data_IF_108264845228
#
_entry.id   IF_108264845228
#
_cell.length_a   1.000
_cell.length_b   1.000
_cell.length_c   1.000
_cell.angle_alpha   90.00
_cell.angle_beta   90.00
_cell.angle_gamma   90.00
#
_symmetry.space_group_name_H-M   'P 1'
#
loop_
_entity.id
_entity.type
_entity.pdbx_description
1 polymer ?
#
# COMPACT_ATOMS: atom_id res chain seq x y z
N UNK A 1 8.11 4.98 -27.03
CA UNK A 1 8.12 6.28 -26.37
C UNK A 1 6.61 6.02 -25.95
N UNK A 2 6.49 5.14 -24.60
CA UNK A 2 5.29 4.99 -23.63
C UNK A 2 4.77 6.33 -22.89
N UNK A 3 3.15 6.44 -23.03
CA UNK A 3 2.71 7.65 -21.73
C UNK A 3 2.26 6.59 -20.28
N UNK A 4 2.63 7.41 -19.37
CA UNK A 4 2.33 6.96 -18.26
C UNK A 4 1.70 8.21 -17.36
N UNK A 5 0.93 8.03 -16.72
CA UNK A 5 0.03 8.87 -15.71
C UNK A 5 0.43 8.02 -14.01
N UNK A 6 0.74 9.09 -13.55
CA UNK A 6 1.14 8.82 -11.99
C UNK A 6 -0.04 9.42 -11.40
N UNK A 7 -0.81 8.69 -10.81
CA UNK A 7 -2.39 9.50 -9.91
C UNK A 7 -1.84 10.07 -8.52
N UNK A 8 -1.44 10.61 -8.30
CA UNK A 8 -1.10 11.80 -6.86
C UNK A 8 0.57 12.02 -6.77
N UNK A 9 0.30 13.75 -6.93
CA UNK A 9 1.01 14.90 -6.77
C UNK A 9 1.63 14.44 -5.42
N UNK A 10 2.20 13.57 -4.42
CA UNK A 10 2.22 13.45 -3.37
C UNK A 10 4.48 13.47 -3.30
N UNK A 11 4.81 13.57 -2.16
CA UNK A 11 6.37 13.37 -2.35
C UNK A 11 6.50 12.43 -3.34
N UNK A 12 5.80 11.11 -2.99
CA UNK A 12 6.44 9.46 -3.70
C UNK A 12 5.64 9.52 -5.56
N UNK A 13 4.72 10.21 -5.65
CA UNK A 13 4.52 10.51 -7.05
C UNK A 13 5.20 11.11 -7.72
N UNK A 14 5.62 12.28 -6.97
CA UNK A 14 6.59 13.33 -7.91
C UNK A 14 7.92 12.56 -7.84
N UNK A 15 8.36 11.82 -7.03
CA UNK A 15 9.66 10.95 -7.05
C UNK A 15 9.78 9.57 -7.92
N UNK A 16 8.42 9.04 -8.15
CA UNK A 16 8.38 8.02 -9.19
C UNK A 16 8.36 9.06 -10.37
N UNK A 17 7.62 10.23 -10.72
CA UNK A 17 7.90 10.86 -11.95
C UNK A 17 9.02 11.27 -12.37
N UNK A 18 9.62 11.32 -11.67
CA UNK A 18 11.37 11.72 -11.34
C UNK A 18 12.56 10.45 -12.05
N UNK A 19 12.16 9.86 -11.22
CA UNK A 19 12.77 7.95 -11.87
C UNK A 19 12.74 7.59 -13.35
N UNK A 20 11.18 7.85 -12.92
CA UNK A 20 10.65 7.63 -14.61
C UNK A 20 11.31 8.53 -16.48
N UNK A 21 11.32 9.78 -15.76
CA UNK A 21 11.73 10.97 -16.63
C UNK A 21 13.33 10.40 -16.71
N UNK A 22 14.04 10.25 -15.71
CA UNK A 22 15.65 9.76 -16.08
C UNK A 22 15.81 9.19 -16.68
N UNK A 23 15.21 7.51 -16.91
CA UNK A 23 15.17 6.86 -18.15
C UNK A 23 15.04 6.91 -19.45
N UNK A 24 13.94 8.67 -19.19
CA UNK A 24 13.79 8.86 -20.98
C UNK A 24 13.07 8.07 -21.50
N UNK A 25 12.44 9.13 -22.71
CA UNK A 25 11.20 7.92 -23.82
C UNK A 25 10.29 7.51 -23.12
N UNK A 26 9.71 8.87 -22.19
CA UNK A 26 8.51 8.38 -21.67
C UNK A 26 7.97 9.91 -21.68
N UNK A 27 6.54 10.56 -21.91
CA UNK A 27 6.14 11.11 -21.56
C UNK A 27 4.82 11.15 -20.23
N UNK A 28 5.30 11.35 -19.43
CA UNK A 28 4.74 11.43 -17.82
C UNK A 28 3.98 12.46 -17.44
N UNK A 29 2.70 12.19 -17.04
CA UNK A 29 1.06 12.71 -16.33
C UNK A 29 1.32 12.32 -15.16
N UNK A 30 1.86 13.56 -14.27
CA UNK A 30 1.34 13.53 -12.82
C UNK A 30 0.39 14.29 -12.42
N UNK A 31 -0.78 13.71 -12.16
CA UNK A 31 -2.04 13.90 -11.95
C UNK A 31 -2.32 14.90 -10.22
N UNK A 32 -2.67 15.57 -9.95
CA UNK A 32 -3.26 16.38 -8.65
C UNK A 32 -4.78 16.38 -9.07
N UNK A 33 -4.80 16.12 -7.92
CA UNK A 33 -6.45 15.62 -7.75
C UNK A 33 -6.96 17.65 -7.20
N UNK A 34 -6.11 18.21 -7.01
CA UNK A 34 -6.34 20.02 -6.90
C UNK A 34 -5.77 20.61 -7.92
N UNK A 35 -6.69 21.83 -8.89
CA UNK A 35 -6.26 22.44 -9.76
C UNK A 35 -5.07 23.49 -9.47
N UNK A 36 -5.25 24.21 -8.07
CA UNK A 36 -4.66 25.04 -7.74
C UNK A 36 -2.76 24.21 -7.47
N UNK A 37 -2.81 22.99 -6.83
CA UNK A 37 -1.76 22.18 -6.29
C UNK A 37 -0.85 22.34 -7.73
N UNK A 38 -1.64 21.69 -8.76
CA UNK A 38 -1.59 20.81 -10.15
C UNK A 38 -0.57 22.54 -10.88
N UNK A 39 -1.77 23.68 -10.78
CA UNK A 39 -0.81 24.54 -11.45
C UNK A 39 0.37 26.01 -10.33
N UNK A 40 0.31 25.38 -9.39
CA UNK A 40 1.45 25.49 -8.53
C UNK A 40 2.75 25.29 -9.11
N UNK A 41 2.44 24.18 -9.07
CA UNK A 41 3.81 22.71 -9.31
C UNK A 41 3.97 22.98 -10.57
N UNK A 42 3.04 22.92 -11.54
CA UNK A 42 3.26 23.39 -13.05
C UNK A 42 3.99 24.87 -12.92
N UNK A 43 3.70 25.85 -12.79
CA UNK A 43 4.36 27.16 -12.69
C UNK A 43 5.91 27.09 -11.90
N UNK A 44 6.24 26.44 -11.17
CA UNK A 44 6.80 26.86 -10.18
C UNK A 44 8.42 25.64 -10.97
N UNK A 45 7.65 24.16 -11.65
CA UNK A 45 8.60 23.49 -12.11
C UNK A 45 9.32 22.46 -11.07
N UNK A 46 8.00 22.58 -9.71
CA UNK A 46 9.03 21.66 -8.58
C UNK A 46 7.43 21.64 -7.59
N UNK A 47 7.53 20.46 -7.01
CA UNK A 47 6.54 20.56 -5.96
C UNK A 47 7.51 20.95 -4.55
N UNK A 48 6.96 22.38 -4.10
CA UNK A 48 7.83 22.73 -2.99
C UNK A 48 7.44 22.45 -1.99
N UNK A 49 5.79 21.70 -2.27
CA UNK A 49 5.10 21.53 -0.51
C UNK A 49 5.81 20.10 -0.47
N UNK A 50 5.75 18.62 -1.52
CA UNK A 50 5.95 17.83 -0.73
C UNK A 50 7.30 16.79 -0.85
N UNK A 51 8.19 17.77 -1.95
CA UNK A 51 9.07 17.45 -2.92
C UNK A 51 10.11 18.65 -2.64
N UNK A 52 10.13 19.27 -1.83
CA UNK A 52 11.24 21.18 -2.72
C UNK A 52 12.52 20.18 -2.67
N UNK A 53 13.25 21.19 -3.89
CA UNK A 53 14.43 20.68 -3.96
C UNK A 53 14.94 20.60 -5.28
N UNK A 54 14.04 19.81 -5.87
CA UNK A 54 13.82 19.14 -7.42
C UNK A 54 12.93 19.56 -8.71
N UNK A 55 13.53 20.15 -9.30
CA UNK A 55 12.94 20.68 -10.52
C UNK A 55 12.57 19.42 -11.61
N UNK A 56 11.33 19.32 -12.12
CA UNK A 56 10.77 18.85 -12.97
C UNK A 56 10.99 18.87 -14.39
N UNK A 57 11.67 18.22 -14.83
CA UNK A 57 12.27 17.63 -16.46
C UNK A 57 11.07 18.44 -17.18
N UNK A 58 11.09 18.33 -18.59
CA UNK A 58 9.98 19.12 -19.56
C UNK A 58 8.98 17.44 -19.96
N UNK A 59 9.56 16.40 -19.71
CA UNK A 59 8.97 14.92 -19.93
C UNK A 59 7.53 14.88 -19.01
N UNK A 60 7.69 15.58 -18.05
CA UNK A 60 6.89 15.65 -16.54
C UNK A 60 5.93 16.62 -16.97
N UNK A 61 4.42 16.65 -17.16
CA UNK A 61 3.20 17.28 -17.47
C UNK A 61 2.41 17.20 -16.24
N UNK A 62 2.18 18.14 -15.40
CA UNK A 62 1.22 18.38 -14.02
C UNK A 62 -0.18 18.84 -14.61
N UNK A 63 -0.66 18.25 -14.06
CA UNK A 63 -2.36 18.44 -14.51
C UNK A 63 -3.22 18.08 -13.96
N UNK A 64 -4.15 18.57 -13.52
CA UNK A 64 -5.61 17.99 -12.06
C UNK A 64 -6.27 17.53 -13.75
N UNK A 65 -6.08 17.75 -15.15
CA UNK A 65 -6.87 17.44 -16.07
C UNK A 65 -6.77 15.86 -16.11
N UNK A 66 -8.10 14.98 -15.75
CA UNK A 66 -7.76 13.57 -16.15
C UNK A 66 -7.91 13.12 -17.78
N UNK A 67 -7.94 13.65 -18.45
CA UNK A 67 -8.28 13.22 -20.31
C UNK A 67 -6.63 12.33 -20.06
N UNK A 68 -5.27 12.90 -19.81
CA UNK A 68 -4.13 11.94 -20.12
C UNK A 68 -3.90 10.49 -19.70
N UNK A 69 -5.43 10.32 -18.38
CA UNK A 69 -5.06 9.05 -18.12
C UNK A 69 -6.02 7.72 -19.43
N UNK A 70 -6.54 8.55 -19.84
CA UNK A 70 -7.40 7.34 -21.00
C UNK A 70 -6.64 7.72 -22.27
N UNK A 71 -5.37 8.12 -22.11
CA UNK A 71 -4.03 7.82 -23.08
C UNK A 71 -2.51 7.34 -22.66
N UNK A 72 -3.12 7.11 -21.74
CA UNK A 72 -1.98 6.52 -20.90
C UNK A 72 -1.76 4.56 -21.51
N UNK A 73 -0.78 4.73 -21.62
CA UNK A 73 -0.31 2.94 -21.30
C UNK A 73 -0.52 2.15 -20.37
N UNK A 74 0.16 3.22 -19.28
CA UNK A 74 0.43 2.35 -17.98
C UNK A 74 -0.02 3.53 -16.85
N UNK A 75 -0.92 3.13 -15.79
CA UNK A 75 -1.27 4.71 -14.92
C UNK A 75 -0.82 3.74 -13.52
N UNK A 76 0.08 4.73 -12.62
CA UNK A 76 0.69 4.41 -11.41
C UNK A 76 -0.15 5.12 -10.26
N UNK A 77 -0.95 4.32 -9.73
CA UNK A 77 -1.40 5.08 -8.64
C UNK A 77 -0.22 4.82 -7.26
N UNK A 78 -0.67 6.34 -6.67
CA UNK A 78 0.21 6.67 -5.63
C UNK A 78 -0.70 7.75 -4.72
N UNK A 79 -1.95 7.21 -4.99
CA UNK A 79 -2.90 8.10 -4.00
C UNK A 79 -2.82 7.49 -2.59
N UNK A 80 -3.07 8.43 -1.61
CA UNK A 80 -3.02 7.46 0.03
C UNK A 80 -4.16 6.77 0.11
N UNK A 81 -4.31 5.67 1.11
CA UNK A 81 -5.16 4.68 1.24
C UNK A 81 -6.20 4.73 1.36
N UNK A 82 -6.79 6.01 2.57
CA UNK A 82 -7.69 6.45 2.33
C UNK A 82 -8.79 7.26 1.70
N UNK A 83 -7.95 8.31 0.49
CA UNK A 83 -8.28 8.43 -1.19
C UNK A 83 -8.72 7.93 -1.85
N UNK A 84 -7.76 6.61 -2.09
CA UNK A 84 -8.13 5.69 -3.19
C UNK A 84 -8.98 5.24 -3.74
N UNK A 85 -10.41 4.92 -3.02
CA UNK A 85 -11.92 4.85 -4.06
C UNK A 85 -12.31 5.72 -4.06
N UNK A 86 -12.55 6.93 -3.93
CA UNK A 86 -13.37 8.03 -4.27
C UNK A 86 -12.23 8.36 -5.31
N UNK A 87 -11.16 8.06 -5.46
CA UNK A 87 -10.38 9.21 -6.15
C UNK A 87 -10.20 8.21 -7.64
N UNK A 88 -9.89 6.76 -7.52
CA UNK A 88 -10.30 5.93 -8.75
C UNK A 88 -11.95 6.28 -9.09
N UNK A 89 -12.99 5.81 -8.19
CA UNK A 89 -14.06 6.09 -8.83
C UNK A 89 -14.41 7.29 -9.78
N UNK A 90 -13.89 8.79 -9.16
CA UNK A 90 -14.28 9.61 -10.09
C UNK A 90 -13.29 9.62 -11.20
N UNK A 91 -12.61 8.90 -11.29
CA UNK A 91 -11.53 8.72 -12.49
C UNK A 91 -11.90 7.71 -13.23
N UNK A 92 -12.62 6.94 -12.98
CA UNK A 92 -13.07 5.33 -13.97
C UNK A 92 -13.47 5.76 -15.52
N UNK A 93 -13.91 6.54 -15.67
CA UNK A 93 -14.76 7.03 -16.75
C UNK A 93 -13.40 7.37 -18.05
N UNK A 94 -12.02 6.94 -17.25
CA UNK A 94 -10.89 7.56 -18.06
C UNK A 94 -10.09 6.63 -18.22
N UNK A 95 -10.30 5.59 -17.61
CA UNK A 95 -9.63 3.92 -17.60
C UNK A 95 -9.90 3.65 -19.22
N UNK A 96 -8.88 3.43 -19.36
CA UNK A 96 -9.44 2.65 -20.88
C UNK A 96 -8.78 0.67 -21.49
N UNK A 97 -9.58 -0.19 -22.46
CA UNK A 97 -8.92 -1.73 -21.81
C UNK A 97 -7.55 -1.43 -22.38
N UNK A 98 -6.74 -2.30 -22.07
CA UNK A 98 -5.53 -2.65 -22.18
C UNK A 98 -4.55 -1.95 -21.41
N UNK A 99 -5.08 -0.72 -20.57
CA UNK A 99 -3.96 -0.28 -19.85
C UNK A 99 -3.10 -1.34 -18.63
N UNK A 100 -2.35 -0.77 -17.72
CA UNK A 100 -1.35 -1.61 -17.40
C UNK A 100 -1.76 -0.64 -15.87
N UNK A 101 -2.23 -1.20 -14.52
CA UNK A 101 -2.45 -0.52 -13.31
C UNK A 101 -1.48 -0.91 -12.74
N UNK A 102 -0.31 0.10 -11.79
CA UNK A 102 0.23 -0.44 -11.21
C UNK A 102 0.04 0.49 -9.96
N UNK A 103 -0.48 -0.29 -8.66
CA UNK A 103 -0.51 0.24 -7.33
C UNK A 103 0.71 0.35 -6.48
N UNK A 104 1.16 1.53 -6.53
CA UNK A 104 2.63 1.95 -5.61
C UNK A 104 1.80 2.89 -4.36
N UNK A 105 0.28 2.65 -4.02
CA UNK A 105 -0.35 2.92 -2.65
C UNK A 105 0.19 1.97 -1.66
N UNK A 106 0.42 2.03 -0.46
CA UNK A 106 0.59 1.22 1.09
C UNK A 106 -0.40 1.44 1.77
N UNK A 107 -0.96 -0.16 1.82
CA UNK A 107 -2.15 0.24 2.57
C UNK A 107 -3.39 -0.87 2.36
N UNK A 108 -4.46 -1.23 3.71
CA UNK A 108 -5.06 -2.27 3.42
C UNK A 108 -6.66 -0.73 4.10
N UNK A 109 -7.77 -1.22 2.92
CA UNK A 109 -8.82 -0.14 3.23
C UNK A 109 -9.50 -1.18 4.61
N UNK A 110 -10.10 0.39 5.26
CA UNK A 110 -10.33 -0.16 6.75
C UNK A 110 -11.83 -0.43 6.66
N UNK A 111 -12.64 -0.29 5.75
CA UNK A 111 -13.67 -0.91 5.93
C UNK A 111 -13.93 -2.05 5.15
N UNK A 112 -13.23 -2.44 3.92
CA UNK A 112 -13.45 -3.67 3.31
C UNK A 112 -12.65 -4.65 4.06
N UNK A 113 -11.07 -4.08 4.14
CA UNK A 113 -10.00 -5.06 4.15
C UNK A 113 -9.74 -5.42 2.99
N UNK A 114 -9.65 -4.70 2.10
CA UNK A 114 -8.86 -4.62 0.79
C UNK A 114 -7.91 -4.28 0.65
N UNK A 115 -7.10 -4.84 0.05
CA UNK A 115 -5.58 -4.58 -0.64
C UNK A 115 -5.92 -3.64 -1.33
N UNK A 116 -4.89 -2.54 -2.13
CA UNK A 116 -5.07 -1.29 -3.18
C UNK A 116 -5.36 -1.81 -4.44
N UNK A 117 -4.61 -2.56 -4.84
CA UNK A 117 -5.27 -3.48 -6.31
C UNK A 117 -6.83 -3.49 -6.22
N UNK A 118 -7.13 -4.23 -5.38
CA UNK A 118 -8.87 -5.16 -5.09
C UNK A 118 -9.57 -3.78 -4.77
N UNK A 119 -8.79 -2.47 -4.24
CA UNK A 119 -9.51 -1.21 -4.10
C UNK A 119 -9.81 -0.53 -5.27
N UNK A 120 -8.70 -0.60 -6.38
CA UNK A 120 -8.70 -0.16 -7.60
C UNK A 120 -9.79 -0.68 -8.24
N UNK A 121 -9.29 -2.04 -8.48
CA UNK A 121 -10.42 -2.82 -9.13
C UNK A 121 -12.03 -2.45 -9.00
N UNK A 122 -12.51 -2.80 -7.61
CA UNK A 122 -13.47 -2.89 -7.07
C UNK A 122 -14.09 -1.25 -7.05
N UNK A 123 -13.36 -0.40 -7.10
CA UNK A 123 -13.58 0.66 -7.79
C UNK A 123 -13.95 1.32 -9.27
N UNK A 124 -13.40 0.31 -9.71
CA UNK A 124 -14.08 0.85 -11.51
C UNK A 124 -14.61 -0.55 -11.75
N UNK A 125 -15.53 -1.15 -10.51
CA UNK A 125 -16.58 -2.11 -10.51
C UNK A 125 -16.09 -3.36 -11.25
N UNK A 126 -14.80 -3.56 -11.19
CA UNK A 126 -13.97 -5.02 -12.34
C UNK A 126 -13.87 -6.02 -11.15
N UNK A 127 -15.05 -6.07 -9.78
CA UNK A 127 -14.39 -7.08 -9.15
C UNK A 127 -15.70 -7.20 -8.03
N UNK A 128 -16.48 -8.38 -8.24
CA UNK A 128 -17.98 -8.33 -7.69
C UNK A 128 -17.59 -7.55 -6.08
N UNK A 129 -18.41 -7.24 -5.68
CA UNK A 129 -18.48 -6.71 -4.29
C UNK A 129 -18.07 -7.65 -3.41
N UNK A 130 -17.00 -7.80 -2.06
CA UNK A 130 -16.88 -8.65 -1.33
C UNK A 130 -17.81 -8.99 -0.63
N UNK A 131 -17.54 -10.16 -0.25
CA UNK A 131 -18.73 -11.02 0.00
C UNK A 131 -19.40 -10.28 1.44
N UNK A 132 -20.27 -10.06 1.63
CA UNK A 132 -20.64 -9.25 3.08
C UNK A 132 -20.63 -10.45 4.16
N UNK A 133 -20.13 -10.11 5.16
CA UNK A 133 -19.75 -11.02 6.43
C UNK A 133 -20.61 -11.88 6.48
N UNK A 134 -21.03 -12.74 7.03
CA UNK A 134 -22.60 -13.56 7.14
C UNK A 134 -23.01 -12.81 8.43
N UNK A 135 -23.67 -12.51 7.92
CA UNK A 135 -24.71 -11.78 9.38
C UNK A 135 -24.70 -12.81 11.00
N UNK A 136 -24.29 -12.39 12.18
CA UNK A 136 -23.96 -13.00 12.66
C UNK A 136 -25.15 -13.57 13.62
N UNK A 137 -26.43 -13.65 13.21
CA UNK A 137 -27.81 -13.15 13.85
C UNK A 137 -28.16 -14.73 12.86
N UNK A 138 -27.56 -14.71 11.63
CA UNK A 138 -28.12 -16.23 11.25
C UNK A 138 -27.92 -17.91 11.36
N UNK A 139 -27.37 -17.81 12.61
CA UNK A 139 -26.58 -19.24 12.89
C UNK A 139 -27.96 -19.66 13.92
N UNK A 140 -28.91 -20.36 12.93
CA UNK A 140 -29.69 -21.37 13.82
C UNK A 140 -31.08 -21.58 13.19
N UNK A 141 -30.76 -22.25 12.05
CA UNK A 141 -31.81 -23.42 11.82
C UNK A 141 -31.41 -24.69 11.04
N UNK A 142 -31.11 -25.77 11.87
CA UNK A 142 -31.14 -26.96 10.94
C UNK A 142 -32.53 -27.55 10.47
N UNK A 143 -32.17 -27.40 9.00
CA UNK A 143 -33.24 -28.26 8.54
C UNK A 143 -32.44 -29.36 7.45
N UNK A 144 -33.22 -30.40 7.52
CA UNK A 144 -33.17 -31.97 7.17
C UNK A 144 -34.04 -31.80 5.54
N UNK A 145 -33.14 -31.97 4.96
CA UNK A 145 -33.94 -32.51 3.31
C UNK A 145 -35.60 -33.11 3.36
N UNK A 146 -36.11 -32.33 1.97
CA UNK A 146 -36.02 -33.54 1.27
C UNK A 146 -35.87 -33.17 -0.46
N UNK A 147 -35.84 -33.86 -1.40
CA UNK A 147 -35.86 -33.94 -2.50
C UNK A 147 -35.61 -32.44 -3.63
N UNK A 148 -35.40 -32.20 -4.29
CA UNK A 148 -35.12 -30.74 -4.84
C UNK A 148 -34.97 -31.99 -6.10
N UNK A 149 -36.32 -31.32 -7.53
CA UNK A 149 -36.22 -31.80 -8.65
C UNK A 149 -34.87 -31.12 -9.48
N UNK A 150 -34.30 -31.65 -10.38
CA UNK A 150 -33.65 -31.23 -10.93
C UNK A 150 -33.96 -30.39 -12.66
N UNK A 151 -33.40 -29.29 -11.98
CA UNK A 151 -33.73 -27.78 -12.75
C UNK A 151 -32.21 -27.63 -13.94
N UNK A 152 -32.84 -27.80 -15.16
CA UNK A 152 -32.10 -27.96 -16.26
C UNK A 152 -31.45 -26.50 -15.94
N UNK A 153 -30.09 -26.36 -16.27
CA UNK A 153 -29.46 -24.81 -16.23
C UNK A 153 -29.11 -24.65 -17.72
N UNK A 154 -30.17 -24.31 -18.08
CA UNK A 154 -30.33 -23.43 -19.51
C UNK A 154 -29.30 -22.04 -19.25
N UNK A 155 -28.44 -21.69 -19.85
CA UNK A 155 -27.34 -21.03 -19.41
C UNK A 155 -27.86 -19.23 -19.78
N UNK A 156 -27.95 -18.80 -18.91
CA UNK A 156 -28.07 -17.92 -19.21
C UNK A 156 -26.73 -16.86 -18.83
N UNK A 157 -25.68 -17.04 -20.19
CA UNK A 157 -24.73 -16.06 -20.02
C UNK A 157 -25.12 -14.50 -19.62
N UNK A 158 -24.82 -14.44 -18.10
CA UNK A 158 -24.74 -12.73 -17.71
C UNK A 158 -24.03 -11.61 -18.31
N UNK A 159 -24.93 -10.70 -19.03
CA UNK A 159 -24.36 -9.80 -20.18
C UNK A 159 -22.87 -9.05 -19.16
N UNK A 160 -21.99 -8.79 -20.20
CA UNK A 160 -20.25 -8.72 -20.02
C UNK A 160 -20.59 -7.36 -18.98
N UNK A 161 -20.20 -6.95 -17.79
CA UNK A 161 -20.34 -6.10 -16.75
C UNK A 161 -19.19 -4.87 -17.96
N UNK A 162 -19.96 -3.87 -17.93
CA UNK A 162 -18.78 -2.52 -18.06
C UNK A 162 -17.01 -3.19 -18.32
N UNK A 163 -16.93 -3.94 -17.25
CA UNK A 163 -15.15 -4.00 -16.84
C UNK A 163 -15.24 -5.69 -17.18
N UNK A 164 -15.96 -6.40 -17.56
CA UNK A 164 -15.24 -7.22 -18.57
C UNK A 164 -15.01 -7.04 -19.73
N UNK A 165 -15.27 -5.95 -20.01
CA UNK A 165 -14.79 -4.95 -21.45
C UNK A 165 -13.90 -4.45 -21.00
N UNK A 166 -12.96 -3.84 -20.23
CA UNK A 166 -12.01 -2.91 -19.26
C UNK A 166 -9.98 -3.98 -19.78
N UNK A 167 -10.33 -5.34 -19.85
CA UNK A 167 -9.01 -6.12 -19.89
C UNK A 167 -7.48 -5.11 -19.24
N UNK A 168 -8.14 -5.21 -18.02
CA UNK A 168 -6.83 -4.36 -16.78
C UNK A 168 -6.01 -5.30 -16.35
N UNK A 169 -4.85 -5.17 -16.78
CA UNK A 169 -3.87 -5.78 -15.49
C UNK A 169 -3.56 -4.81 -14.44
N UNK A 170 -3.56 -5.48 -13.55
CA UNK A 170 -3.50 -4.84 -11.91
C UNK A 170 -2.30 -5.68 -11.23
N UNK A 171 -1.34 -4.57 -10.90
CA UNK A 171 -0.19 -4.75 -10.30
C UNK A 171 0.54 -4.09 -8.92
N UNK A 172 1.30 -4.49 -8.03
CA UNK A 172 1.57 -3.94 -6.42
C UNK A 172 3.06 -3.31 -6.95
N UNK A 173 3.41 -2.49 -7.03
CA UNK A 173 5.00 -1.90 -6.64
C UNK A 173 5.43 -1.38 -5.16
N UNK A 174 6.13 -2.11 -4.47
CA UNK A 174 6.83 -1.96 -3.08
C UNK A 174 8.24 -2.30 -3.21
N UNK A 175 8.78 -1.75 -2.18
CA UNK A 175 10.23 -2.19 -1.66
C UNK A 175 10.71 -1.00 -0.77
N UNK A 176 11.60 -1.06 -0.15
CA UNK A 176 12.70 0.09 0.27
C UNK A 176 12.61 1.40 -0.34
N UNK A 177 12.09 2.58 -0.21
CA UNK A 177 12.17 3.43 -1.13
C UNK A 177 11.26 4.56 -0.61
N UNK A 178 12.01 5.32 -0.08
CA UNK A 178 12.15 7.10 0.30
C UNK A 178 11.93 7.72 -0.81
N UNK A 179 10.81 8.44 -0.65
CA UNK A 179 10.43 9.69 -1.81
C UNK A 179 11.67 10.13 -2.42
N UNK A 180 12.30 11.29 -1.24
CA UNK A 180 13.33 11.61 -1.50
C UNK A 180 15.02 11.06 -1.81
N UNK A 181 15.19 10.26 -1.56
CA UNK A 181 16.13 9.36 -1.79
C UNK A 181 16.19 9.03 -3.07
N UNK A 182 14.92 8.66 -3.81
CA UNK A 182 14.99 8.26 -5.47
C UNK A 182 14.62 9.69 -6.25
N UNK A 183 14.24 10.90 -5.39
CA UNK A 183 14.29 11.91 -5.93
C UNK A 183 15.86 12.21 -6.30
N UNK A 184 16.70 11.95 -5.24
CA UNK A 184 18.18 12.24 -5.53
C UNK A 184 18.71 11.42 -6.67
N UNK A 185 18.10 10.18 -7.23
CA UNK A 185 18.65 9.67 -8.07
C UNK A 185 19.46 8.60 -7.28
N UNK A 186 19.29 7.83 -5.79
CA UNK A 186 20.32 7.05 -4.88
C UNK A 186 19.97 6.00 -5.50
N UNK A 187 20.63 4.98 -5.66
CA UNK A 187 20.33 3.55 -6.00
C UNK A 187 19.25 2.53 -5.48
N UNK A 188 17.84 2.65 -6.20
CA UNK A 188 17.08 1.97 -5.37
C UNK A 188 16.50 0.69 -5.44
N UNK A 189 16.25 -0.48 -5.52
CA UNK A 189 15.74 -1.85 -6.12
C UNK A 189 14.31 -2.02 -4.93
N UNK A 190 13.02 -2.53 -6.06
CA UNK A 190 11.92 -2.51 -5.84
C UNK A 190 11.31 -3.52 -6.24
N UNK A 191 10.34 -3.96 -6.20
CA UNK A 191 9.77 -5.14 -6.37
C UNK A 191 8.27 -5.45 -6.83
N UNK A 192 8.14 -5.07 -8.32
CA UNK A 192 7.01 -5.23 -8.85
C UNK A 192 6.16 -6.74 -9.58
N UNK A 193 4.95 -6.88 -9.01
CA UNK A 193 4.26 -7.89 -9.11
C UNK A 193 2.81 -8.10 -9.84
N UNK A 194 2.59 -8.76 -11.11
CA UNK A 194 1.40 -9.14 -11.79
C UNK A 194 1.48 -10.23 -11.78
N UNK A 195 0.05 -10.79 -12.03
CA UNK A 195 -0.37 -12.16 -11.73
C UNK A 195 0.33 -12.84 -13.17
N UNK A 196 0.46 -12.09 -14.17
CA UNK A 196 0.86 -12.58 -15.50
C UNK A 196 2.19 -11.56 -15.46
N UNK A 197 3.28 -12.86 -15.62
CA UNK A 197 4.79 -12.58 -15.66
C UNK A 197 5.55 -11.24 -16.64
N UNK A 198 4.18 -11.87 -17.85
CA UNK A 198 4.98 -11.01 -19.00
C UNK A 198 4.51 -9.31 -18.80
N UNK A 199 3.69 -8.96 -18.14
CA UNK A 199 3.19 -8.00 -17.97
C UNK A 199 4.19 -7.03 -16.78
N UNK A 200 4.58 -7.64 -15.96
CA UNK A 200 5.34 -7.80 -14.75
C UNK A 200 6.67 -7.12 -15.37
N UNK A 201 7.33 -8.26 -16.32
CA UNK A 201 8.54 -7.82 -17.45
C UNK A 201 8.76 -6.68 -17.68
N UNK A 202 7.33 -6.69 -19.01
CA UNK A 202 6.86 -5.35 -19.22
C UNK A 202 7.07 -4.00 -18.45
N UNK A 203 6.55 -4.23 -17.63
CA UNK A 203 6.91 -2.87 -16.70
C UNK A 203 8.13 -2.75 -15.82
N UNK A 204 9.07 -4.26 -15.24
CA UNK A 204 10.37 -3.76 -15.05
C UNK A 204 11.22 -2.92 -16.31
N UNK A 205 10.69 -3.05 -17.60
CA UNK A 205 11.71 -2.89 -18.46
C UNK A 205 11.45 -1.19 -18.55
N UNK A 206 10.06 -0.92 -18.46
CA UNK A 206 9.76 0.49 -18.42
C UNK A 206 9.94 1.55 -17.26
N UNK A 207 10.36 0.90 -16.08
CA UNK A 207 10.77 1.31 -15.16
C UNK A 207 12.24 1.71 -14.99
N UNK A 208 13.02 0.51 -15.89
CA UNK A 208 14.04 0.66 -15.09
C UNK A 208 15.48 1.72 -15.64
N UNK A 209 15.88 1.84 -14.90
CA UNK A 209 17.16 3.20 -15.37
C UNK A 209 18.46 2.72 -14.39
N UNK A 210 19.33 3.43 -14.52
CA UNK A 210 20.69 3.33 -14.04
C UNK A 210 20.50 3.45 -11.80
N UNK A 211 19.55 4.48 -12.01
CA UNK A 211 19.28 4.37 -10.38
C UNK A 211 17.91 3.78 -9.64
N UNK A 212 17.17 2.75 -10.50
CA UNK A 212 15.79 2.28 -10.32
C UNK A 212 15.98 1.05 -10.79
N UNK A 213 16.31 -0.03 -10.20
CA UNK A 213 16.19 -1.81 -10.61
C UNK A 213 14.83 -1.93 -10.01
N UNK A 214 13.81 -2.43 -10.62
CA UNK A 214 13.15 -3.36 -10.45
C UNK A 214 13.06 -5.18 -10.54
N UNK A 215 12.97 -6.04 -9.58
CA UNK A 215 12.43 -7.20 -9.31
C UNK A 215 11.04 -8.12 -9.75
N UNK A 216 10.68 -8.71 -10.80
CA UNK A 216 9.55 -9.03 -10.66
C UNK A 216 9.16 -10.45 -9.65
N UNK A 217 8.38 -10.29 -9.48
CA UNK A 217 7.30 -11.59 -8.86
C UNK A 217 5.80 -11.60 -9.28
N UNK A 218 5.24 -12.86 -9.17
CA UNK A 218 3.64 -12.96 -9.11
C UNK A 218 2.69 -13.04 -7.97
N UNK A 219 3.28 -12.99 -7.20
CA UNK A 219 2.90 -12.61 -5.59
C UNK A 219 2.67 -11.46 -5.84
N UNK A 220 1.26 -10.47 -6.13
CA UNK A 220 0.72 -9.45 -5.28
C UNK A 220 -0.05 -9.45 -4.47
N UNK A 221 -0.31 -11.00 -3.58
CA UNK A 221 -0.80 -10.51 -2.00
C UNK A 221 0.10 -9.77 -1.29
N UNK A 222 1.66 -10.77 -1.27
CA UNK A 222 2.88 -10.71 -0.69
C UNK A 222 3.38 -9.40 -0.81
N UNK A 223 2.96 -8.56 -2.09
CA UNK A 223 4.48 -7.57 -2.20
C UNK A 223 3.60 -6.77 -1.45
N UNK A 224 2.15 -6.52 -1.53
CA UNK A 224 1.17 -5.39 -1.17
C UNK A 224 0.97 -5.64 0.21
N UNK A 225 1.00 -6.77 1.11
CA UNK A 225 0.88 -6.73 2.47
C UNK A 225 2.41 -6.22 3.23
N UNK A 226 3.36 -6.97 2.52
CA UNK A 226 4.42 -6.40 3.13
C UNK A 226 4.41 -5.18 3.43
N UNK A 227 4.48 -4.62 1.68
CA UNK A 227 4.34 -2.77 1.77
C UNK A 227 3.40 -2.25 2.97
N UNK A 228 2.21 -2.46 3.16
CA UNK A 228 1.36 -2.35 4.00
C UNK A 228 1.73 -2.41 5.44
N UNK A 229 1.69 -3.93 6.13
CA UNK A 229 2.28 -4.17 7.14
C UNK A 229 3.22 -3.50 7.69
N UNK A 230 4.31 -3.37 7.27
CA UNK A 230 5.53 -3.14 7.92
C UNK A 230 5.46 -1.42 8.37
N UNK A 231 4.42 -0.44 8.26
CA UNK A 231 4.23 1.21 8.47
C UNK A 231 3.79 0.75 9.80
N UNK A 232 3.07 -0.11 10.88
CA UNK A 232 2.39 -0.61 11.68
C UNK A 232 3.96 -1.13 12.44
N UNK A 233 4.10 -1.94 11.98
CA UNK A 233 6.03 -2.79 13.46
C UNK A 233 6.91 -1.15 12.89
N UNK A 234 6.85 -0.40 11.98
CA UNK A 234 7.38 0.63 11.85
C UNK A 234 7.07 1.77 12.83
N UNK A 235 5.87 2.03 13.31
CA UNK A 235 5.70 3.12 14.71
C UNK A 235 5.93 1.96 15.54
N UNK A 236 5.20 0.71 15.87
CA UNK A 236 6.18 -0.31 17.19
C UNK A 236 7.52 0.02 17.42
N UNK A 237 8.53 -0.20 16.19
CA UNK A 237 9.77 0.25 16.07
C UNK A 237 10.24 1.80 17.01
N UNK A 238 9.41 2.63 16.19
CA UNK A 238 9.48 4.03 17.04
C UNK A 238 9.17 4.02 18.19
N UNK A 239 8.16 3.73 19.13
CA UNK A 239 7.79 3.55 20.64
C UNK A 239 8.81 2.60 20.93
N UNK A 240 9.54 1.63 20.88
CA UNK A 240 10.55 1.37 21.45
C UNK A 240 11.49 2.00 21.29
N UNK A 241 11.58 3.03 20.40
CA UNK A 241 13.26 4.00 20.30
C UNK A 241 12.84 5.25 21.47
N UNK A 242 11.65 5.42 21.36
CA UNK A 242 10.85 6.62 22.14
C UNK A 242 11.14 6.44 23.38
N UNK A 243 10.56 4.89 23.81
CA UNK A 243 10.82 4.59 25.13
C UNK A 243 12.54 4.18 25.68
N UNK A 244 13.13 4.72 24.65
CA UNK A 244 14.80 4.10 25.48
C UNK A 244 15.63 3.24 24.95
N UNK A 245 14.64 1.98 24.43
CA UNK A 245 14.90 0.93 24.07
C UNK A 245 16.09 0.81 23.26
N UNK A 246 17.17 0.23 23.25
CA UNK A 246 18.39 -0.19 22.32
C UNK A 246 17.77 -1.24 21.20
N UNK A 247 19.56 -1.42 20.74
CA UNK A 247 19.21 -2.15 19.46
C UNK A 247 19.01 -3.85 19.42
N UNK A 248 18.61 -4.19 20.54
CA UNK A 248 18.44 -5.82 20.30
C UNK A 248 16.64 -5.82 20.72
N UNK A 249 16.23 -4.52 21.09
CA UNK A 249 14.68 -4.92 21.37
C UNK A 249 14.20 -4.39 19.91
N UNK A 250 15.42 -3.22 19.54
CA UNK A 250 14.92 -3.02 17.72
C UNK A 250 15.09 -4.25 16.87
N UNK A 251 16.15 -5.15 16.97
CA UNK A 251 16.33 -6.44 16.19
C UNK A 251 15.36 -7.30 16.46
N UNK A 252 14.63 -7.53 17.55
CA UNK A 252 14.00 -8.69 18.13
C UNK A 252 12.71 -7.88 17.80
N UNK A 253 12.42 -7.02 17.70
CA UNK A 253 11.09 -6.80 17.16
C UNK A 253 10.94 -6.42 15.57
N UNK A 254 11.99 -6.32 14.71
CA UNK A 254 11.98 -6.44 13.55
C UNK A 254 11.57 -7.99 13.07
N UNK A 255 12.39 -8.85 13.29
CA UNK A 255 11.62 -10.55 13.49
C UNK A 255 11.53 -10.58 13.65
N UNK A 256 10.20 -10.46 15.08
CA UNK A 256 9.07 -11.02 15.33
C UNK A 256 7.79 -9.99 14.14
N UNK A 257 7.82 -8.84 14.15
CA UNK A 257 7.02 -8.04 13.02
C UNK A 257 7.24 -8.57 11.39
N UNK A 258 8.12 -9.13 10.73
CA UNK A 258 8.21 -9.63 9.76
C UNK A 258 7.57 -10.83 10.40
N UNK A 259 7.93 -11.91 10.81
CA UNK A 259 6.85 -13.20 11.12
C UNK A 259 5.41 -12.86 11.35
N UNK A 260 4.87 -11.73 12.08
CA UNK A 260 3.47 -11.70 11.78
C UNK A 260 2.98 -11.32 10.54
N UNK A 261 3.86 -10.10 9.77
CA UNK A 261 3.44 -10.04 8.30
C UNK A 261 3.29 -11.41 7.47
N UNK A 262 4.40 -12.21 7.78
CA UNK A 262 4.27 -13.37 6.68
C UNK A 262 3.47 -14.42 6.97
N UNK A 263 3.16 -14.71 8.47
CA UNK A 263 1.56 -15.29 8.37
C UNK A 263 0.32 -14.62 8.23
N UNK A 264 -0.02 -13.71 8.41
CA UNK A 264 -0.91 -12.53 7.58
C UNK A 264 -0.71 -12.74 6.28
N UNK A 265 -0.17 -12.12 5.94
CA UNK A 265 0.52 -12.90 3.78
C UNK A 265 -0.15 -13.91 3.51
N UNK A 266 0.72 -15.35 4.11
CA UNK A 266 0.55 -16.69 3.50
C UNK A 266 -0.93 -16.66 3.82
N UNK A 267 -1.83 -16.70 5.12
CA UNK A 267 -3.12 -16.98 4.98
C UNK A 267 -3.81 -15.75 3.60
N UNK A 268 -2.81 -15.26 3.58
CA UNK A 268 -4.20 -14.15 3.01
C UNK A 268 -3.75 -14.59 1.04
N UNK A 269 -3.17 -15.70 1.06
CA UNK A 269 -2.45 -16.51 -0.62
C UNK A 269 -1.18 -15.59 -0.39
N UNK A 270 -0.73 -15.04 -0.08
CA UNK A 270 0.93 -15.03 -0.43
C UNK A 270 2.20 -16.20 -0.10
N UNK A 271 2.94 -15.15 -0.14
CA UNK A 271 3.90 -16.39 -0.61
C UNK A 271 5.10 -15.76 0.33
N UNK A 272 5.64 -17.05 1.05
CA UNK A 272 6.72 -16.62 2.49
C UNK A 272 7.80 -15.73 2.01
N UNK A 273 8.50 -16.34 0.95
CA UNK A 273 9.39 -16.01 -0.13
C UNK A 273 9.47 -14.74 -0.16
N UNK A 274 8.71 -13.98 -0.60
CA UNK A 274 7.89 -13.08 -0.87
C UNK A 274 8.47 -11.73 0.49
N UNK A 275 8.21 -12.04 1.11
CA UNK A 275 8.26 -11.71 2.50
C UNK A 275 9.58 -11.75 2.94
N UNK A 276 10.50 -12.38 2.68
CA UNK A 276 11.93 -12.34 2.62
C UNK A 276 12.80 -11.50 2.36
N UNK A 277 12.52 -10.67 0.97
CA UNK A 277 12.66 -9.87 -0.15
C UNK A 277 12.48 -8.51 0.31
N UNK A 278 12.57 -7.73 -1.16
CA UNK A 278 12.79 -6.19 -0.88
C UNK A 278 11.85 -5.49 -0.16
N UNK A 279 9.81 -6.30 -0.60
CA UNK A 279 9.13 -5.89 -0.39
C UNK A 279 8.43 -6.20 0.91
N UNK A 280 9.01 -7.36 1.50
CA UNK A 280 9.16 -7.59 3.27
C UNK A 280 10.41 -6.87 3.72
N UNK A 281 11.11 -7.55 4.90
CA UNK A 281 12.34 -7.23 5.16
C UNK A 281 12.55 -6.19 4.53
N UNK A 282 13.01 -5.84 2.88
CA UNK A 282 13.88 -4.99 2.49
C UNK A 282 13.17 -3.23 3.10
N UNK A 283 11.93 -3.12 3.17
CA UNK A 283 10.51 -2.33 3.49
C UNK A 283 10.72 -2.30 4.41
N UNK A 284 10.86 -3.10 5.75
CA UNK A 284 10.19 -3.31 6.95
C UNK A 284 11.82 -2.10 7.52
N UNK A 285 13.07 -3.03 7.33
CA UNK A 285 14.31 -2.62 8.07
C UNK A 285 14.30 -1.20 7.34
N UNK A 286 14.58 -0.77 6.32
CA UNK A 286 14.18 0.57 6.16
C UNK A 286 13.15 2.11 6.81
N UNK A 287 11.79 0.89 6.98
CA UNK A 287 11.00 2.08 7.48
C UNK A 287 11.30 1.97 9.11
N UNK A 288 11.49 0.79 9.56
CA UNK A 288 12.11 0.94 10.86
C UNK A 288 13.36 1.63 11.60
N UNK A 289 14.42 1.65 10.55
CA UNK A 289 15.64 1.98 11.22
C UNK A 289 15.84 3.35 10.37
N UNK A 290 15.70 4.14 9.24
CA UNK A 290 15.64 5.45 8.79
C UNK A 290 14.88 6.38 8.80
N UNK A 291 15.56 7.81 9.28
CA UNK A 291 15.37 9.06 9.96
C UNK A 291 14.00 9.61 9.13
N UNK A 292 13.75 9.22 7.51
CA UNK A 292 12.79 9.39 6.87
C UNK A 292 11.25 9.15 6.97
N UNK A 293 11.20 7.86 8.34
CA UNK A 293 10.01 7.54 8.32
C UNK A 293 9.38 7.99 9.15
N UNK A 294 8.51 8.51 8.25
CA UNK A 294 7.04 9.30 9.25
C UNK A 294 6.21 7.97 10.43
N UNK A 295 5.87 7.14 9.71
CA UNK A 295 5.76 6.19 11.03
C UNK A 295 6.52 5.96 12.31
N UNK A 296 7.86 5.60 11.79
CA UNK A 296 8.77 5.73 12.87
C UNK A 296 8.60 6.88 13.80
N UNK A 297 8.68 8.17 13.28
CA UNK A 297 8.66 9.08 13.54
C UNK A 297 7.32 9.42 14.62
N UNK A 298 5.96 8.88 14.40
CA UNK A 298 4.73 9.01 15.26
C UNK A 298 4.94 8.34 16.21
N UNK A 299 5.62 6.53 15.84
CA UNK A 299 5.87 6.09 17.48
C UNK A 299 6.87 6.30 18.03
N UNK A 300 7.66 7.11 18.04
CA UNK A 300 8.86 7.46 18.37
C UNK A 300 8.33 8.95 19.35
N UNK A 301 7.44 9.25 19.25
CA UNK A 301 6.77 10.72 19.93
C UNK A 301 5.91 10.08 20.91
N UNK A 302 5.07 8.79 20.70
CA UNK A 302 4.29 7.90 21.46
C UNK A 302 5.04 7.39 22.90
N UNK A 303 6.10 6.68 22.07
CA UNK A 303 7.15 5.96 22.96
C UNK A 303 7.45 7.16 24.00
N UNK A 304 8.11 9.01 23.66
CA UNK A 304 8.71 9.63 24.66
C UNK A 304 7.18 10.10 25.11
N UNK A 305 5.68 9.50 25.35
CA UNK A 305 4.35 10.18 26.04
C UNK A 305 3.59 10.85 25.30
N UNK A 306 4.03 11.59 24.15
CA UNK A 306 2.78 12.36 23.19
C UNK A 306 1.96 11.78 22.98
N UNK A 307 0.66 13.03 22.91
CA UNK A 307 -0.42 12.19 23.04
C UNK A 307 -1.04 12.20 20.99
N UNK A 308 -1.43 11.05 20.53
CA UNK A 308 -1.50 10.99 18.61
C UNK A 308 -2.20 11.90 18.41
N UNK A 309 -3.17 12.84 19.02
CA UNK A 309 -3.85 14.11 18.19
C UNK A 309 -2.86 15.13 17.81
N UNK A 310 -1.99 15.50 19.06
CA UNK A 310 -0.88 16.49 18.93
C UNK A 310 0.05 15.89 17.95
N UNK A 311 0.81 14.50 17.85
CA UNK A 311 1.51 14.06 16.80
C UNK A 311 1.16 14.58 15.31
N UNK A 312 -0.38 13.93 15.13
CA UNK A 312 -0.36 13.73 13.90
C UNK A 312 -0.64 15.93 13.23
N UNK A 313 -1.05 16.48 14.34
CA UNK A 313 -1.36 17.67 13.92
C UNK A 313 0.04 18.58 13.59
N UNK A 314 1.26 17.77 14.15
CA UNK A 314 2.06 17.93 13.97
C UNK A 314 2.86 17.92 12.89
N UNK A 315 2.50 16.98 11.56
CA UNK A 315 2.67 16.67 10.38
C UNK A 315 2.36 17.05 9.52
N UNK A 316 1.55 18.41 9.70
CA UNK A 316 1.36 19.34 8.64
C UNK A 316 0.91 18.68 7.28
N UNK A 317 -0.68 17.80 8.24
CA UNK A 317 -1.06 17.13 6.74
C UNK A 317 -0.74 16.13 6.34
N UNK A 318 0.57 15.45 6.39
CA UNK A 318 1.04 14.50 5.71
C UNK A 318 0.73 13.06 6.82
N UNK A 319 0.36 12.19 5.91
CA UNK A 319 -0.36 11.03 6.14
C UNK A 319 0.96 10.19 6.75
N UNK A 320 0.89 9.40 8.04
CA UNK A 320 1.14 8.35 8.78
C UNK A 320 0.64 7.11 8.66
N UNK A 321 0.09 6.52 7.41
CA UNK A 321 -0.35 4.97 6.90
C UNK A 321 -0.39 4.27 7.39
N UNK A 322 0.07 4.06 8.84
CA UNK A 322 0.25 2.76 9.66
C UNK A 322 -0.21 2.78 10.80
N UNK A 323 -0.63 4.09 10.82
CA UNK A 323 -2.10 4.55 11.97
C UNK A 323 -3.69 3.66 11.54
N UNK A 324 -3.78 4.12 10.24
CA UNK A 324 -4.89 3.37 9.44
C UNK A 324 -5.22 2.25 9.41
N UNK A 325 -3.89 1.56 9.04
CA UNK A 325 -3.66 0.00 8.76
C UNK A 325 -3.76 -0.86 10.09
N UNK A 326 -3.21 -0.51 11.37
CA UNK A 326 -3.24 -1.58 12.35
C UNK A 326 -4.54 -1.96 12.74
N UNK A 327 -5.58 -1.28 12.60
CA UNK A 327 -6.85 -1.35 12.74
C UNK A 327 -7.46 -2.47 11.28
N UNK A 328 -7.06 -2.59 10.36
CA UNK A 328 -7.38 -2.81 9.30
C UNK A 328 -6.79 -4.08 9.04
N UNK A 329 -5.50 -4.39 9.44
CA UNK A 329 -4.90 -5.35 9.77
C UNK A 329 -5.41 -6.53 10.64
N UNK A 330 -5.49 -5.58 11.74
CA UNK A 330 -5.76 -7.08 13.16
C UNK A 330 -7.71 -6.82 12.58
N UNK A 331 -8.43 -6.47 11.57
CA UNK A 331 -9.90 -7.25 11.10
C UNK A 331 -9.17 -7.79 10.49
N UNK A 332 -8.64 -8.10 9.37
CA UNK A 332 -7.81 -9.06 8.39
C UNK A 332 -7.52 -10.03 9.20
N UNK A 333 -6.64 -10.16 9.82
CA UNK A 333 -6.37 -11.18 10.63
C UNK A 333 -7.15 -11.94 11.72
N UNK A 334 -8.48 -11.16 11.99
CA UNK A 334 -9.45 -12.18 12.66
C UNK A 334 -10.46 -13.05 11.17
N UNK A 335 -10.64 -12.64 10.30
CA UNK A 335 -10.63 -13.00 9.58
C UNK A 335 -10.10 -14.29 9.18
N UNK A 336 -9.04 -14.81 9.17
CA UNK A 336 -7.86 -15.93 9.24
C UNK A 336 -7.56 -16.51 10.30
N UNK A 337 -8.05 -16.00 11.47
CA UNK A 337 -7.79 -16.57 12.66
C UNK A 337 -6.19 -16.49 12.91
N UNK A 338 -5.85 -15.53 12.68
CA UNK A 338 -4.07 -15.52 12.44
C UNK A 338 -3.76 -14.14 13.99
N UNK A 339 -2.71 -14.73 15.10
CA UNK A 339 -2.34 -13.86 15.90
C UNK A 339 -1.21 -12.98 15.55
N UNK A 340 -1.55 -11.74 15.55
CA UNK A 340 -0.54 -10.65 15.56
C UNK A 340 -0.70 -9.53 16.93
N UNK A 341 0.40 -10.12 17.67
CA UNK A 341 0.36 -9.46 18.87
C UNK A 341 0.92 -7.94 18.91
N UNK A 342 2.15 -8.22 18.11
CA UNK A 342 2.69 -6.66 17.70
C UNK A 342 1.44 -5.68 17.27
N UNK A 343 1.32 -6.18 16.04
CA UNK A 343 0.04 -5.54 15.87
C UNK A 343 -1.21 -4.90 16.77
N UNK A 344 -1.47 -5.66 17.49
CA UNK A 344 -2.73 -5.42 18.35
C UNK A 344 -2.35 -4.77 19.71
N UNK A 345 -0.98 -4.23 19.64
CA UNK A 345 -0.36 -3.53 20.96
C UNK A 345 -0.58 -2.30 20.18
N UNK A 346 -0.49 -2.33 18.86
CA UNK A 346 -0.23 -1.23 18.54
C UNK A 346 -1.65 -0.70 18.47
N UNK A 347 -2.80 -1.01 18.31
CA UNK A 347 -3.95 -0.96 18.04
C UNK A 347 -4.30 -0.31 19.08
N UNK A 348 -4.10 -0.50 20.10
CA UNK A 348 -4.59 -0.29 21.92
C UNK A 348 -3.78 1.03 22.07
N UNK A 349 -2.34 1.52 21.45
CA UNK A 349 -1.46 2.47 21.93
C UNK A 349 -2.78 3.35 21.00
N UNK A 350 -2.86 3.49 19.81
CA UNK A 350 -3.31 4.63 19.04
C UNK A 350 -4.53 4.81 18.85
N UNK A 351 -5.73 3.84 19.48
CA UNK A 351 -6.84 3.94 19.53
C UNK A 351 -7.61 3.61 20.63
N UNK A 352 -7.12 3.54 22.07
CA UNK A 352 -7.65 2.73 23.27
C UNK A 352 -6.39 3.67 24.47
N UNK A 353 -5.60 4.66 23.69
CA UNK A 353 -4.55 5.19 24.80
C UNK A 353 -3.52 4.08 25.78
N UNK A 354 -3.31 3.21 24.97
CA UNK A 354 -2.62 2.28 26.23
C UNK A 354 -1.03 2.47 26.26
N UNK A 355 -0.81 2.87 27.66
CA UNK A 355 0.69 2.75 28.06
C UNK A 355 2.05 2.21 27.06
N UNK A 356 2.68 2.67 25.95
CA UNK A 356 3.81 2.20 25.62
C UNK A 356 4.36 0.66 26.37
N UNK A 357 4.67 1.25 28.04
CA UNK A 357 5.65 0.62 28.63
C UNK A 357 4.61 -0.47 28.56
N UNK A 358 3.51 -0.57 29.20
CA UNK A 358 2.64 -1.86 29.24
C UNK A 358 2.34 -2.74 28.43
N UNK A 359 2.28 -2.01 27.21
CA UNK A 359 2.42 -2.60 25.89
C UNK A 359 3.31 -3.70 25.69
N UNK A 360 4.47 -2.90 25.62
CA UNK A 360 6.14 -4.01 25.95
C UNK A 360 6.22 -4.80 26.39
N UNK A 361 5.38 -4.82 27.84
CA UNK A 361 5.65 -5.58 28.74
C UNK A 361 4.65 -6.49 28.95
N UNK A 362 3.82 -6.42 28.24
CA UNK A 362 2.32 -7.52 27.62
C UNK A 362 2.65 -8.46 26.87
N UNK A 363 4.07 -7.94 25.72
CA UNK A 363 4.61 -8.62 24.84
C UNK A 363 5.51 -9.77 25.02
N UNK A 364 6.52 -8.80 26.23
CA UNK A 364 7.53 -9.44 26.73
C UNK A 364 6.83 -10.45 27.63
N UNK A 365 5.67 -10.82 28.49
CA UNK A 365 5.16 -11.91 29.33
C UNK A 365 4.25 -12.75 28.39
N UNK A 366 4.22 -12.48 26.93
CA UNK A 366 3.71 -14.09 26.41
C UNK A 366 4.09 -15.34 26.94
N UNK A 367 3.32 -16.27 26.82
CA UNK A 367 3.80 -17.24 26.66
C UNK A 367 4.79 -18.01 25.86
N UNK A 368 6.18 -18.47 26.13
CA UNK A 368 6.74 -18.88 25.48
C UNK A 368 6.22 -19.59 24.23
N UNK A 369 7.18 -19.68 23.13
CA UNK A 369 6.81 -20.22 21.63
C UNK A 369 8.13 -20.88 21.01
N UNK A 370 7.67 -21.85 20.02
CA UNK A 370 8.85 -22.10 19.18
C UNK A 370 8.97 -21.00 18.33
N UNK A 371 10.36 -20.65 17.70
CA UNK A 371 10.69 -19.44 17.25
C UNK A 371 10.19 -19.87 15.52
N UNK A 372 9.72 -21.40 15.31
CA UNK A 372 8.83 -21.22 13.56
C UNK A 372 7.67 -20.76 13.65
#
# INVERSE_FOLDING_TARGET
MSRIAVLGSGAWGTAIALALSRRGGHQIFLWSHSQEEASTIAGARENTLFLPGFLLPASIHVTANPNPIAQAEMVVSVVPSEFLRPTIARLQAYFRPGQVVVSATKGIEHASCLRMTQVIASALDVLPPAPTAPNPDTCLEVFTEPDAPEVSSSGIEAAPTFLDRLDLDFGALSGPSFALEVAQGQPTALTVAFQNPAVAARVQQEFASETLRLYTSTDVVGVELGGALKNVIAIAAGVAAGAGLGYNSAAALMTRGIAEITRLAVACGGQRETLAGLSGVGDLVLTCTGSLSRNRTVGQALGQGRKLPEILASLGGKVAEGVLTARAALELARRHQIEMPITEQMELILNEGKDPREAIKDLMLRPGKDER
#
